data_IF_294290887743
#
_entry.id   IF_294290887743
#
_cell.length_a   1.000
_cell.length_b   1.000
_cell.length_c   1.000
_cell.angle_alpha   90.00
_cell.angle_beta   90.00
_cell.angle_gamma   90.00
#
_symmetry.space_group_name_H-M   'P 1'
#
loop_
_entity.id
_entity.type
_entity.pdbx_description
1 polymer ?
#
# COMPACT_ATOMS: atom_id res chain seq x y z
N UNK A 1 20.50 -22.06 52.70
CA UNK A 1 19.46 -21.26 52.20
C UNK A 1 19.97 -21.15 50.84
N UNK A 2 20.31 -22.27 50.01
CA UNK A 2 20.25 -22.30 48.38
C UNK A 2 19.04 -22.17 47.92
N UNK A 3 19.51 -21.48 46.55
CA UNK A 3 18.29 -20.86 45.56
C UNK A 3 18.36 -19.12 45.82
N UNK A 4 18.98 -18.99 44.83
CA UNK A 4 18.70 -19.29 43.11
C UNK A 4 19.98 -18.63 42.44
N UNK A 5 20.53 -19.19 42.31
CA UNK A 5 21.64 -19.33 41.06
C UNK A 5 21.17 -20.05 39.89
N UNK A 6 20.09 -21.09 40.27
CA UNK A 6 19.52 -21.41 38.99
C UNK A 6 18.70 -19.98 38.16
N UNK A 7 18.04 -18.98 38.68
CA UNK A 7 17.24 -18.35 38.12
C UNK A 7 18.47 -17.20 36.81
N UNK A 8 19.18 -17.07 37.64
CA UNK A 8 20.31 -16.89 36.57
C UNK A 8 20.78 -17.37 35.33
N UNK A 9 20.96 -18.62 35.29
CA UNK A 9 20.89 -19.43 34.56
C UNK A 9 19.86 -18.98 33.53
N UNK A 10 18.92 -19.59 33.87
CA UNK A 10 17.61 -19.07 33.03
C UNK A 10 17.78 -18.17 32.03
N UNK A 11 18.13 -16.67 32.79
CA UNK A 11 18.09 -15.39 32.17
C UNK A 11 18.88 -15.26 30.97
N UNK A 12 19.84 -16.31 31.15
CA UNK A 12 21.16 -16.30 29.78
C UNK A 12 21.03 -17.71 28.82
N UNK A 13 20.38 -18.28 29.36
CA UNK A 13 19.59 -18.99 28.18
C UNK A 13 18.69 -18.87 27.22
N UNK A 14 18.10 -17.62 27.50
CA UNK A 14 16.56 -17.21 26.90
C UNK A 14 16.68 -15.70 26.93
N UNK A 15 17.83 -15.31 26.89
CA UNK A 15 18.42 -13.68 26.81
C UNK A 15 18.22 -13.58 25.08
N UNK A 16 17.40 -12.94 24.48
CA UNK A 16 17.29 -12.36 23.47
C UNK A 16 18.87 -11.50 23.36
N UNK A 17 19.11 -12.45 22.21
CA UNK A 17 20.58 -11.78 21.22
C UNK A 17 21.11 -10.29 21.36
N UNK A 18 21.59 -9.81 22.46
CA UNK A 18 21.78 -8.17 22.05
C UNK A 18 22.23 -7.43 20.99
N UNK A 19 22.43 -8.04 20.01
CA UNK A 19 23.01 -7.80 18.66
C UNK A 19 21.47 -7.72 17.76
N UNK A 20 20.78 -8.63 18.17
CA UNK A 20 19.32 -8.66 17.32
C UNK A 20 18.78 -7.78 17.90
N UNK A 21 18.63 -7.55 19.10
CA UNK A 21 18.00 -6.50 19.86
C UNK A 21 17.81 -5.21 19.46
N UNK A 22 19.54 -4.37 19.29
CA UNK A 22 19.97 -3.41 18.92
C UNK A 22 19.99 -3.29 17.33
N UNK A 23 19.92 -4.22 16.20
CA UNK A 23 19.85 -4.41 15.11
C UNK A 23 18.34 -4.31 14.66
N UNK A 24 17.36 -4.63 15.76
CA UNK A 24 15.89 -3.96 16.24
C UNK A 24 15.25 -3.12 16.45
N UNK A 25 16.09 -1.95 16.79
CA UNK A 25 15.81 -0.56 17.60
C UNK A 25 16.32 0.29 16.44
N UNK A 26 17.74 -0.22 15.77
CA UNK A 26 17.95 0.35 13.88
C UNK A 26 16.80 -0.02 13.20
N UNK A 27 16.57 -1.00 12.78
CA UNK A 27 15.34 -1.03 12.30
C UNK A 27 13.98 -0.51 12.61
N UNK A 28 13.70 -0.95 14.02
CA UNK A 28 12.50 0.67 13.74
C UNK A 28 12.95 1.88 13.66
N UNK A 29 14.19 2.41 14.02
CA UNK A 29 14.23 4.07 13.98
C UNK A 29 14.32 3.93 12.15
N UNK A 30 14.84 3.13 11.17
CA UNK A 30 15.00 3.13 9.80
C UNK A 30 13.12 2.86 9.37
N UNK A 31 12.33 2.25 9.99
CA UNK A 31 11.12 1.88 9.70
C UNK A 31 10.16 2.87 10.27
N UNK A 32 10.21 3.63 11.02
CA UNK A 32 9.42 4.77 11.47
C UNK A 32 8.27 5.07 9.62
N UNK A 33 8.77 5.37 8.62
CA UNK A 33 7.78 4.81 7.29
C UNK A 33 8.61 3.91 6.32
N UNK A 34 7.34 3.36 5.91
CA UNK A 34 7.73 2.29 4.92
C UNK A 34 8.42 3.03 3.62
N UNK A 35 9.29 2.46 2.97
CA UNK A 35 10.34 3.19 2.06
C UNK A 35 9.70 4.01 0.99
N UNK A 36 8.81 2.97 0.49
CA UNK A 36 8.00 3.73 -1.24
C UNK A 36 6.95 5.31 -0.89
N UNK A 37 6.79 5.05 0.72
CA UNK A 37 6.27 6.47 1.62
C UNK A 37 6.83 7.51 1.45
N UNK A 38 8.24 6.83 2.26
CA UNK A 38 9.36 7.50 2.22
C UNK A 38 9.72 8.29 1.26
N UNK A 39 9.94 7.49 -0.26
CA UNK A 39 9.86 8.17 -1.22
C UNK A 39 9.15 9.14 -2.08
N UNK A 40 8.04 8.95 -2.04
CA UNK A 40 6.63 9.95 -2.11
C UNK A 40 6.69 11.01 -1.31
N UNK A 41 7.11 11.15 -0.03
CA UNK A 41 7.49 12.41 0.64
C UNK A 41 8.40 12.86 0.05
N UNK A 42 9.68 12.30 0.47
CA UNK A 42 10.98 13.04 -0.13
C UNK A 42 10.36 13.70 -1.91
N UNK A 43 9.82 13.00 -2.92
CA UNK A 43 9.58 13.40 -3.83
C UNK A 43 8.48 14.95 -3.77
N UNK A 44 7.71 14.77 -2.79
CA UNK A 44 6.69 15.76 -2.21
C UNK A 44 7.44 17.42 -1.91
N UNK A 45 8.48 16.97 -0.45
CA UNK A 45 9.55 17.94 -0.27
C UNK A 45 10.37 18.30 -1.13
N UNK A 46 10.76 17.78 -2.17
CA UNK A 46 11.59 17.91 -3.06
C UNK A 46 11.23 19.37 -3.88
N UNK A 47 9.68 18.84 -4.32
CA UNK A 47 9.37 19.81 -5.17
C UNK A 47 8.88 21.21 -4.38
N UNK A 48 8.14 21.28 -3.15
CA UNK A 48 8.33 22.46 -2.05
C UNK A 48 9.52 22.97 -1.92
N UNK A 49 10.71 22.49 -1.24
CA UNK A 49 11.65 23.08 -1.32
C UNK A 49 12.31 23.86 -2.71
N UNK A 50 12.16 23.11 -3.80
CA UNK A 50 12.58 23.60 -5.34
C UNK A 50 11.84 24.63 -5.72
N UNK A 51 10.29 24.68 -4.87
CA UNK A 51 9.40 25.84 -5.23
C UNK A 51 10.13 26.92 -4.23
N UNK A 52 10.45 26.91 -2.94
CA UNK A 52 10.81 28.12 -2.21
C UNK A 52 11.75 28.85 -2.34
N UNK A 53 12.84 27.73 -3.12
CA UNK A 53 13.82 28.57 -3.30
C UNK A 53 14.28 29.45 -4.50
N UNK A 54 12.61 29.25 -5.41
CA UNK A 54 12.51 30.23 -6.67
C UNK A 54 11.81 31.43 -6.39
N UNK A 55 11.06 31.39 -5.24
CA UNK A 55 9.41 31.99 -4.80
C UNK A 55 10.01 32.87 -4.00
N UNK A 56 10.81 32.03 -2.67
CA UNK A 56 10.98 32.83 -1.36
C UNK A 56 12.10 32.30 -0.68
N UNK A 57 13.21 32.78 -1.51
CA UNK A 57 14.49 32.43 -1.41
C UNK A 57 14.99 33.52 0.33
N UNK A 58 14.44 34.12 0.63
CA UNK A 58 14.74 34.74 1.94
C UNK A 58 13.97 34.19 2.97
N UNK A 59 12.89 32.96 3.00
CA UNK A 59 12.67 31.66 3.58
C UNK A 59 13.45 30.87 4.20
N UNK A 60 14.50 30.84 3.31
CA UNK A 60 15.01 29.88 2.93
C UNK A 60 16.78 30.19 3.59
N UNK A 61 16.81 29.76 4.64
CA UNK A 61 18.43 29.76 5.06
C UNK A 61 19.36 29.54 4.77
N UNK A 62 20.39 29.60 4.34
CA UNK A 62 21.76 29.54 3.73
C UNK A 62 21.98 27.77 4.29
N UNK A 63 22.36 27.67 5.83
CA UNK A 63 21.78 26.44 6.34
C UNK A 63 20.91 25.24 5.90
N UNK A 64 19.71 25.88 5.78
CA UNK A 64 18.27 24.78 4.97
C UNK A 64 19.22 24.00 3.47
N UNK A 65 19.90 25.15 2.85
CA UNK A 65 20.17 24.45 1.00
C UNK A 65 21.58 23.82 1.55
N UNK A 66 22.32 24.12 2.53
CA UNK A 66 23.41 23.23 2.97
C UNK A 66 23.09 22.15 3.77
N UNK A 67 21.86 21.92 4.56
CA UNK A 67 21.71 20.60 5.00
C UNK A 67 20.61 20.33 4.11
N UNK A 68 20.62 20.28 3.50
CA UNK A 68 19.27 19.40 2.17
C UNK A 68 20.68 18.79 1.33
N UNK A 69 22.36 19.22 1.10
CA UNK A 69 23.10 18.25 0.48
C UNK A 69 23.96 17.68 1.60
N UNK A 70 23.81 17.48 2.65
CA UNK A 70 24.37 16.01 3.60
C UNK A 70 23.02 15.80 4.53
N UNK A 71 23.32 14.45 4.64
CA UNK A 71 22.21 13.46 5.22
C UNK A 71 22.15 13.34 6.58
N UNK A 72 22.79 14.55 7.44
CA UNK A 72 22.79 14.47 9.12
C UNK A 72 22.21 16.15 9.28
N UNK A 73 21.32 16.16 10.28
CA UNK A 73 20.91 17.21 11.01
C UNK A 73 21.10 17.20 11.91
N UNK A 74 22.65 18.09 12.26
CA UNK A 74 23.08 18.55 14.10
C UNK A 74 22.30 19.71 14.14
N UNK A 75 21.83 19.99 15.16
CA UNK A 75 20.74 21.30 15.37
C UNK A 75 21.50 22.86 15.73
N UNK A 76 21.24 23.72 15.47
CA UNK A 76 21.73 24.53 15.92
C UNK A 76 21.06 26.11 15.91
N UNK A 77 19.32 25.59 16.01
CA UNK A 77 18.94 26.75 16.77
C UNK A 77 17.91 28.01 15.95
N UNK A 78 18.78 27.92 14.98
CA UNK A 78 18.67 29.98 14.23
C UNK A 78 18.33 29.39 12.95
N UNK A 79 17.16 30.30 12.25
CA UNK A 79 16.43 30.03 10.89
C UNK A 79 15.58 29.95 10.52
N UNK A 80 14.58 28.56 11.09
CA UNK A 80 12.92 28.09 10.64
C UNK A 80 12.01 28.48 11.23
N UNK A 81 11.19 29.69 11.23
CA UNK A 81 10.21 30.12 11.44
C UNK A 81 9.24 31.68 11.03
N UNK A 82 9.06 31.78 9.44
CA UNK A 82 7.99 32.01 9.03
C UNK A 82 7.11 31.77 7.81
N UNK A 83 7.05 30.41 7.71
CA UNK A 83 6.49 29.79 6.43
C UNK A 83 4.71 30.10 7.38
N UNK A 84 4.42 31.39 6.51
CA UNK A 84 2.98 32.22 6.47
C UNK A 84 2.31 31.05 5.78
N UNK A 85 1.01 30.69 6.68
CA UNK A 85 0.03 29.93 5.88
C UNK A 85 -0.47 29.88 4.34
N UNK A 86 -0.23 31.32 3.82
CA UNK A 86 -0.10 31.41 2.72
C UNK A 86 0.88 31.39 1.94
N UNK A 87 1.68 31.12 1.96
CA UNK A 87 3.21 30.25 1.47
C UNK A 87 3.37 28.70 1.39
N UNK A 88 2.74 28.28 2.01
CA UNK A 88 2.17 26.76 2.05
C UNK A 88 1.21 26.54 0.74
N UNK A 89 0.10 27.83 1.22
CA UNK A 89 -1.34 28.08 0.20
C UNK A 89 -0.90 27.60 -1.26
N UNK A 90 0.26 28.94 -1.62
CA UNK A 90 0.65 29.26 -3.05
C UNK A 90 1.36 28.17 -3.48
N UNK A 91 2.26 28.02 -2.84
CA UNK A 91 3.34 26.32 -3.81
C UNK A 91 1.87 25.06 -3.78
N UNK A 92 0.99 24.95 -3.05
CA UNK A 92 0.64 23.97 -3.31
C UNK A 92 -0.51 24.07 -4.78
N UNK A 93 -0.77 25.38 -4.54
CA UNK A 93 -2.18 25.71 -5.84
C UNK A 93 -1.09 26.02 -6.81
N UNK A 94 0.27 26.15 -7.04
CA UNK A 94 1.16 26.41 -8.30
C UNK A 94 1.58 25.06 -8.78
N UNK A 95 1.58 23.68 -7.77
CA UNK A 95 2.57 22.30 -7.78
C UNK A 95 1.60 21.32 -7.78
N UNK A 96 0.14 21.68 -7.36
CA UNK A 96 -0.75 20.53 -7.38
C UNK A 96 -1.30 20.03 -8.88
N UNK A 97 -0.70 19.75 -9.66
CA UNK A 97 -0.86 19.40 -10.69
C UNK A 97 -0.79 18.01 -11.27
N UNK A 98 -1.69 16.72 -11.70
CA UNK A 98 -1.67 15.93 -11.80
C UNK A 98 -0.58 15.65 -12.92
N UNK A 99 0.21 14.36 -13.22
CA UNK A 99 0.89 14.19 -13.94
C UNK A 99 0.50 14.05 -15.66
N UNK A 100 -1.14 13.99 -15.65
CA UNK A 100 -1.52 13.98 -17.08
C UNK A 100 -2.20 15.67 -17.20
N UNK A 101 -1.44 16.75 -16.53
CA UNK A 101 -2.28 17.80 -16.80
C UNK A 101 -3.52 18.14 -15.95
N UNK A 102 -4.27 17.00 -15.93
CA UNK A 102 -5.46 17.26 -15.13
C UNK A 102 -5.51 18.31 -13.37
N UNK A 103 -6.44 18.54 -13.12
CA UNK A 103 -6.43 18.73 -11.58
C UNK A 103 -6.30 17.58 -10.79
N UNK A 104 -5.89 18.24 -9.74
CA UNK A 104 -5.52 17.47 -8.47
C UNK A 104 -6.65 16.63 -7.55
N UNK A 105 -6.61 15.06 -7.67
CA UNK A 105 -7.66 14.54 -6.62
C UNK A 105 -6.92 14.40 -5.23
N UNK A 106 -8.37 14.09 -4.11
CA UNK A 106 -8.29 14.26 -3.00
C UNK A 106 -6.74 13.45 -2.38
N UNK A 107 -6.44 12.50 -2.84
CA UNK A 107 -5.35 11.50 -2.55
C UNK A 107 -3.89 12.55 -2.87
N UNK A 108 -3.76 13.46 -3.91
CA UNK A 108 -2.43 13.61 -3.92
C UNK A 108 -2.63 15.02 -2.91
N UNK A 109 -3.77 16.04 -2.47
CA UNK A 109 -3.65 16.51 -1.15
C UNK A 109 -3.28 15.88 0.04
N UNK A 110 -3.52 14.66 0.45
CA UNK A 110 -3.30 13.85 1.17
C UNK A 110 -2.05 13.90 1.21
N UNK A 111 -1.34 13.47 0.47
CA UNK A 111 -0.32 12.86 0.10
C UNK A 111 0.79 14.12 0.45
N UNK A 112 0.70 15.58 0.33
CA UNK A 112 1.39 16.51 0.32
C UNK A 112 1.12 17.36 1.52
N UNK A 113 -0.21 16.98 2.38
CA UNK A 113 -0.26 17.20 3.78
C UNK A 113 0.84 16.34 4.64
N UNK A 114 0.66 14.69 4.38
CA UNK A 114 1.37 14.09 4.97
C UNK A 114 2.71 14.44 4.73
N UNK A 115 3.39 14.47 3.78
CA UNK A 115 4.89 15.20 3.15
C UNK A 115 5.27 16.28 4.06
N UNK A 116 4.24 17.68 4.32
CA UNK A 116 4.79 18.36 5.17
C UNK A 116 4.84 18.27 6.31
N UNK A 117 3.64 17.66 7.16
CA UNK A 117 4.32 17.25 8.81
C UNK A 117 5.49 16.20 8.87
N UNK A 118 5.39 15.10 7.77
CA UNK A 118 6.78 14.61 8.07
C UNK A 118 7.98 15.67 7.76
N UNK A 119 7.77 16.51 7.13
CA UNK A 119 9.12 17.43 6.98
C UNK A 119 9.54 18.34 8.35
N UNK A 120 8.17 18.32 9.36
CA UNK A 120 8.71 18.97 10.73
C UNK A 120 9.07 18.21 11.34
N UNK A 121 8.78 16.68 11.42
CA UNK A 121 9.05 15.74 12.52
C UNK A 121 10.67 15.38 11.53
N UNK A 122 10.72 15.35 10.33
CA UNK A 122 12.07 15.22 10.20
C UNK A 122 13.44 16.07 10.58
N UNK A 123 13.35 17.20 10.82
CA UNK A 123 13.79 18.31 11.09
C UNK A 123 13.76 18.28 12.42
N UNK A 124 12.94 17.61 13.45
CA UNK A 124 12.95 17.20 14.49
C UNK A 124 12.59 18.80 15.64
N UNK A 125 11.21 19.40 14.60
CA UNK A 125 10.78 20.36 15.40
C UNK A 125 9.05 20.13 14.96
N UNK A 126 8.28 20.07 16.42
CA UNK A 126 7.01 20.60 16.23
C UNK A 126 6.29 21.47 15.70
N UNK A 127 5.37 21.22 14.37
CA UNK A 127 4.80 21.98 14.20
C UNK A 127 3.75 23.25 15.43
N UNK A 128 3.63 24.50 15.02
CA UNK A 128 3.03 25.02 16.02
C UNK A 128 1.34 24.66 15.68
N UNK A 129 1.04 24.71 16.31
CA UNK A 129 -0.44 24.59 17.20
C UNK A 129 -1.26 24.54 16.34
N UNK A 130 -1.50 26.19 16.19
CA UNK A 130 -2.32 27.34 15.43
C UNK A 130 -2.19 27.10 13.92
N UNK A 131 -0.83 26.97 13.39
CA UNK A 131 -0.40 26.65 12.09
C UNK A 131 -0.90 25.66 11.86
N UNK A 132 -0.62 24.24 12.69
CA UNK A 132 -1.15 22.66 12.04
C UNK A 132 -2.66 23.16 11.86
N UNK A 133 -3.64 23.17 12.90
CA UNK A 133 -5.23 23.97 12.96
C UNK A 133 -5.23 24.09 11.34
N UNK A 134 -4.90 25.57 10.83
CA UNK A 134 -4.56 26.54 9.90
C UNK A 134 -4.71 25.36 8.52
N UNK A 135 -3.60 24.67 8.31
CA UNK A 135 -3.35 23.85 7.75
C UNK A 135 -4.29 22.75 7.44
N UNK A 136 -4.57 22.52 8.35
CA UNK A 136 -5.87 21.14 8.22
C UNK A 136 -6.79 21.76 7.67
N UNK A 137 -7.49 22.62 8.26
CA UNK A 137 -8.86 23.40 7.74
C UNK A 137 -8.42 23.66 6.45
N UNK A 138 -7.62 24.55 5.53
CA UNK A 138 -7.35 24.62 4.15
C UNK A 138 -7.51 23.38 3.46
N UNK A 139 -6.58 22.27 4.01
CA UNK A 139 -7.22 20.71 3.57
C UNK A 139 -8.16 19.86 3.43
N UNK A 140 -8.64 20.85 4.18
CA UNK A 140 -10.61 20.18 4.47
C UNK A 140 -11.06 21.23 3.74
N UNK A 141 -11.18 22.29 3.12
CA UNK A 141 -11.64 23.23 2.35
C UNK A 141 -11.05 22.62 0.76
N UNK A 142 -10.19 22.27 0.29
CA UNK A 142 -10.06 22.16 -0.97
C UNK A 142 -10.37 20.62 -0.99
N UNK A 143 -10.43 19.99 -0.19
CA UNK A 143 -11.33 18.38 -0.10
C UNK A 143 -12.78 18.81 -0.56
N UNK A 144 -13.13 19.59 0.00
CA UNK A 144 -14.43 20.08 -0.60
C UNK A 144 -14.59 20.49 -1.66
N UNK A 145 -14.28 21.18 -1.85
CA UNK A 145 -14.03 22.06 -3.29
C UNK A 145 -14.07 20.96 -4.74
N UNK A 146 -12.96 19.59 -4.30
CA UNK A 146 -12.78 18.70 -5.15
C UNK A 146 -14.04 17.97 -5.49
N UNK A 147 -14.97 17.28 -3.93
CA UNK A 147 -15.79 16.76 -4.26
C UNK A 147 -16.94 17.82 -4.68
N UNK A 148 -16.97 19.01 -4.56
CA UNK A 148 -17.85 19.50 -5.41
C UNK A 148 -17.70 19.43 -6.65
N UNK A 149 -16.79 19.81 -7.36
CA UNK A 149 -16.15 19.56 -8.46
C UNK A 149 -16.51 18.66 -9.35
N UNK A 150 -16.00 17.43 -8.75
CA UNK A 150 -16.62 16.05 -8.92
C UNK A 150 -18.17 15.95 -9.01
N UNK A 151 -18.82 16.02 -7.96
CA UNK A 151 -20.30 16.35 -8.12
C UNK A 151 -21.07 16.91 -9.37
N UNK A 152 -20.67 18.21 -9.41
CA UNK A 152 -21.47 18.98 -10.38
C UNK A 152 -20.27 19.08 -11.99
N UNK A 153 -19.41 17.99 -11.69
CA UNK A 153 -18.74 17.62 -13.31
C UNK A 153 -19.87 16.43 -14.03
N UNK A 154 -20.58 15.54 -12.93
CA UNK A 154 -21.40 14.12 -13.94
C UNK A 154 -20.37 13.55 -14.26
N UNK A 155 -18.96 13.33 -13.78
CA UNK A 155 -18.48 12.54 -13.59
C UNK A 155 -18.24 10.81 -12.76
N UNK A 156 -17.75 10.23 -12.60
CA UNK A 156 -17.77 8.85 -12.07
C UNK A 156 -17.43 9.90 -10.48
N UNK A 157 -18.47 9.23 -9.41
CA UNK A 157 -18.01 9.56 -7.92
C UNK A 157 -17.27 8.63 -7.12
N UNK A 158 -16.69 7.45 -7.78
CA UNK A 158 -16.08 6.42 -7.12
C UNK A 158 -14.63 6.58 -7.56
N UNK A 159 -13.29 7.01 -6.68
CA UNK A 159 -12.18 7.05 -6.91
C UNK A 159 -11.67 6.12 -6.76
N UNK A 160 -10.78 5.16 -8.06
CA UNK A 160 -9.47 4.39 -8.29
C UNK A 160 -10.84 3.57 -9.66
N UNK A 161 -10.03 2.05 -9.49
CA UNK A 161 -10.31 0.72 -10.35
C UNK A 161 -11.79 0.63 -10.50
N UNK A 162 -12.52 0.58 -11.59
CA UNK A 162 -13.73 -0.32 -11.28
C UNK A 162 -13.83 -1.50 -10.35
N UNK A 163 -14.97 -2.17 -10.12
CA UNK A 163 -15.29 -3.73 -9.33
C UNK A 163 -14.81 -4.46 -10.49
N UNK A 164 -14.28 -5.85 -10.38
CA UNK A 164 -14.43 -6.88 -11.17
C UNK A 164 -16.07 -7.59 -11.76
N UNK A 165 -16.56 -7.46 -12.60
CA UNK A 165 -17.45 -8.52 -12.60
C UNK A 165 -17.17 -10.02 -12.72
N UNK A 166 -18.73 -10.14 -12.06
CA UNK A 166 -18.68 -11.57 -11.66
C UNK A 166 -18.51 -12.83 -12.67
N UNK A 167 -19.14 -11.54 -13.93
CA UNK A 167 -19.06 -12.90 -15.39
C UNK A 167 -16.97 -12.47 -15.45
N UNK A 168 -16.76 -11.71 -15.72
CA UNK A 168 -15.56 -11.42 -16.24
C UNK A 168 -14.35 -12.35 -15.02
N UNK A 169 -14.64 -12.30 -13.83
CA UNK A 169 -13.95 -13.63 -12.73
C UNK A 169 -13.82 -14.67 -13.05
N UNK A 170 -14.98 -15.48 -13.64
CA UNK A 170 -15.13 -16.56 -14.26
C UNK A 170 -14.00 -16.72 -15.48
N UNK A 171 -14.62 -15.98 -16.23
CA UNK A 171 -13.84 -15.62 -18.29
C UNK A 171 -12.70 -15.67 -17.66
N UNK A 172 -11.63 -15.04 -16.73
CA UNK A 172 -10.51 -14.66 -16.45
C UNK A 172 -10.00 -16.08 -15.87
N UNK A 173 -10.47 -16.85 -14.82
CA UNK A 173 -9.95 -18.20 -14.21
C UNK A 173 -10.33 -19.30 -15.36
N UNK A 174 -11.16 -19.46 -16.23
CA UNK A 174 -11.19 -20.59 -17.71
C UNK A 174 -9.91 -19.91 -17.95
N UNK A 175 -9.86 -18.71 -18.98
CA UNK A 175 -8.60 -18.72 -19.64
C UNK A 175 -7.78 -19.09 -18.90
N UNK A 176 -7.47 -18.63 -17.64
CA UNK A 176 -5.60 -18.84 -17.46
C UNK A 176 -5.84 -20.54 -17.17
N UNK A 177 -6.90 -21.02 -17.03
CA UNK A 177 -6.72 -22.70 -17.07
C UNK A 177 -6.60 -23.34 -18.60
N UNK A 178 -6.99 -22.68 -19.36
CA UNK A 178 -6.43 -23.18 -20.65
C UNK A 178 -5.68 -23.09 -21.16
N UNK A 179 -4.64 -22.11 -20.46
CA UNK A 179 -3.21 -22.06 -20.50
C UNK A 179 -2.51 -23.03 -20.35
N UNK A 180 -1.39 -23.40 -20.61
CA UNK A 180 -0.28 -24.77 -20.59
C UNK A 180 0.65 -24.21 -19.50
N UNK A 181 1.06 -22.98 -19.14
CA UNK A 181 2.36 -22.50 -18.95
C UNK A 181 1.95 -22.38 -17.15
N UNK A 182 3.35 -22.91 -16.33
CA UNK A 182 2.94 -22.93 -14.94
C UNK A 182 2.50 -21.32 -14.60
N UNK A 183 2.71 -20.22 -15.18
CA UNK A 183 2.72 -18.66 -14.69
C UNK A 183 0.87 -18.68 -14.62
N UNK A 184 -0.02 -19.58 -15.54
CA UNK A 184 -1.18 -19.16 -15.73
C UNK A 184 -1.70 -19.83 -14.07
N UNK A 185 -1.21 -20.86 -13.87
CA UNK A 185 -1.46 -21.55 -12.47
C UNK A 185 -1.16 -21.04 -11.38
N UNK A 186 -0.23 -20.12 -11.36
CA UNK A 186 0.36 -19.39 -10.44
C UNK A 186 -0.86 -17.79 -10.24
N UNK A 187 -0.88 -17.38 -11.99
CA UNK A 187 -2.19 -16.01 -11.95
C UNK A 187 -3.38 -16.77 -11.69
N UNK A 188 -3.93 -17.78 -12.04
CA UNK A 188 -5.54 -18.15 -11.56
C UNK A 188 -5.83 -18.60 -9.75
N UNK A 189 -4.57 -19.25 -9.10
CA UNK A 189 -4.57 -19.52 -7.44
C UNK A 189 -4.55 -17.90 -6.84
N UNK A 190 -3.92 -17.20 -7.58
CA UNK A 190 -3.71 -15.51 -7.31
C UNK A 190 -4.64 -14.92 -7.43
N UNK A 191 -5.42 -14.97 -8.48
CA UNK A 191 -6.73 -14.32 -8.61
C UNK A 191 -7.42 -14.83 -7.67
N UNK A 192 -8.09 -16.48 -8.00
CA UNK A 192 -9.49 -16.53 -7.05
C UNK A 192 -8.66 -16.48 -5.55
N UNK A 193 -7.83 -16.48 -5.14
CA UNK A 193 -7.23 -16.37 -3.02
C UNK A 193 -7.97 -14.98 -3.08
N UNK A 194 -7.56 -14.11 -4.17
CA UNK A 194 -7.34 -12.64 -3.73
C UNK A 194 -8.91 -11.72 -3.47
N UNK A 195 -9.46 -12.79 -4.52
CA UNK A 195 -11.14 -12.51 -4.62
C UNK A 195 -11.80 -13.39 -3.22
N UNK A 196 -11.47 -14.13 -3.06
CA UNK A 196 -12.26 -15.13 -1.83
C UNK A 196 -12.03 -14.41 -0.68
N UNK A 197 -10.61 -13.65 -0.22
CA UNK A 197 -10.29 -13.49 0.76
C UNK A 197 -10.45 -12.09 1.15
N UNK A 198 -10.98 -11.56 -0.15
CA UNK A 198 -11.40 -10.05 -0.32
C UNK A 198 -10.17 -8.94 -0.16
N UNK A 199 -9.05 -9.65 -0.17
CA UNK A 199 -7.81 -8.62 0.15
C UNK A 199 -7.40 -7.88 -1.24
N UNK A 200 -5.77 -7.40 -0.79
CA UNK A 200 -5.17 -6.37 -1.76
C UNK A 200 -4.03 -7.53 -1.96
N UNK A 201 -3.88 -7.35 -3.33
CA UNK A 201 -2.69 -8.17 -4.49
C UNK A 201 -1.82 -8.18 -3.49
N UNK A 202 -1.46 -7.16 -2.67
CA UNK A 202 -0.12 -6.84 -1.98
C UNK A 202 -0.08 -8.07 -0.89
N UNK A 203 -1.30 -7.93 0.13
CA UNK A 203 -1.44 -9.02 0.74
C UNK A 203 -1.86 -10.68 0.46
N UNK A 204 -2.27 -10.26 -0.49
CA UNK A 204 -1.93 -12.04 -1.21
C UNK A 204 -0.70 -12.41 -1.29
N UNK A 205 0.21 -11.73 -2.30
CA UNK A 205 1.21 -12.09 -2.20
C UNK A 205 2.29 -11.96 -0.74
N UNK A 206 1.70 -11.74 0.38
CA UNK A 206 2.22 -11.80 1.83
C UNK A 206 2.04 -13.07 2.57
N UNK A 207 1.04 -14.30 1.80
CA UNK A 207 0.78 -15.10 2.92
C UNK A 207 1.76 -15.86 2.82
N UNK A 208 1.70 -16.50 3.84
CA UNK A 208 2.97 -18.00 4.36
C UNK A 208 1.57 -18.91 4.38
N UNK A 209 2.26 -20.28 4.42
CA UNK A 209 1.77 -21.43 4.71
C UNK A 209 1.33 -21.57 5.99
N UNK A 210 2.21 -21.19 6.70
CA UNK A 210 1.57 -21.14 8.66
C UNK A 210 0.85 -19.98 8.99
N UNK A 211 0.82 -19.59 7.81
CA UNK A 211 -1.18 -18.33 7.97
C UNK A 211 -2.03 -19.51 7.70
N UNK A 212 -2.02 -20.32 7.07
CA UNK A 212 -3.17 -21.30 6.58
C UNK A 212 -3.46 -22.59 7.86
N UNK A 213 -4.73 -22.56 8.35
CA UNK A 213 -5.45 -23.82 9.36
C UNK A 213 -6.75 -24.02 8.82
N UNK A 214 -6.66 -25.28 8.93
CA UNK A 214 -8.23 -25.95 8.89
C UNK A 214 -9.02 -25.88 9.94
N UNK A 215 -10.40 -25.20 10.22
CA UNK A 215 -11.09 -24.90 11.01
C UNK A 215 -12.25 -25.24 10.60
N UNK A 216 -12.96 -26.48 11.33
CA UNK A 216 -14.27 -27.23 10.71
C UNK A 216 -14.22 -27.68 8.91
N UNK A 217 -14.92 -26.34 8.28
CA UNK A 217 -15.15 -27.25 7.13
C UNK A 217 -15.05 -26.25 5.95
N UNK A 218 -13.87 -25.31 6.94
CA UNK A 218 -12.97 -24.22 6.15
C UNK A 218 -11.53 -24.18 5.96
N UNK A 219 -11.49 -23.70 5.30
CA UNK A 219 -9.94 -23.28 5.14
C UNK A 219 -9.29 -21.52 5.97
N UNK A 220 -8.81 -21.76 6.66
CA UNK A 220 -9.11 -20.77 7.39
C UNK A 220 -7.69 -19.67 7.16
N UNK A 221 -7.24 -18.44 6.63
CA UNK A 221 -6.43 -17.75 6.61
C UNK A 221 -6.28 -16.57 7.45
N UNK A 222 -5.23 -16.92 7.73
CA UNK A 222 -5.04 -15.01 8.72
C UNK A 222 -3.58 -14.57 8.26
N UNK A 223 -4.48 -13.04 8.37
CA UNK A 223 -3.27 -12.00 8.18
C UNK A 223 -2.41 -11.30 9.60
N UNK A 224 -1.05 -11.54 8.75
CA UNK A 224 0.02 -11.27 10.47
C UNK A 224 0.07 -9.63 10.36
N UNK A 225 -0.06 -9.30 9.16
CA UNK A 225 0.13 -7.76 8.64
C UNK A 225 -1.05 -7.12 7.74
N UNK A 226 -1.83 -5.68 8.18
CA UNK A 226 -2.76 -5.36 6.93
C UNK A 226 -2.31 -3.71 7.05
N UNK A 227 -3.06 -3.20 6.37
CA UNK A 227 -2.76 -1.73 6.02
C UNK A 227 -3.33 -0.68 6.62
N UNK A 228 -4.42 -1.15 7.54
CA UNK A 228 -5.33 -0.75 8.48
C UNK A 228 -4.87 -1.33 9.56
N UNK A 229 -3.79 -2.16 9.81
CA UNK A 229 -3.77 -2.93 11.14
C UNK A 229 -1.92 -2.71 11.23
N UNK A 230 -1.37 -1.95 11.16
CA UNK A 230 0.14 -1.78 10.57
C UNK A 230 1.24 -2.05 11.96
N UNK A 231 0.48 -1.99 13.27
CA UNK A 231 0.66 -2.68 14.26
C UNK A 231 0.50 -3.60 14.99
N UNK A 232 -0.82 -4.50 14.06
CA UNK A 232 -1.13 -6.29 14.40
C UNK A 232 -1.53 -6.16 15.48
N UNK A 233 -2.20 -4.86 15.85
CA UNK A 233 -2.93 -5.06 17.73
C UNK A 233 -4.37 -5.51 17.14
N UNK A 234 -4.83 -5.69 16.18
CA UNK A 234 -6.49 -6.33 16.23
C UNK A 234 -6.22 -7.53 16.23
N UNK A 235 -7.22 -8.22 16.77
CA UNK A 235 -7.52 -9.54 16.78
C UNK A 235 -7.43 -9.85 15.18
N UNK A 236 -6.77 -11.07 15.19
CA UNK A 236 -6.41 -11.88 13.52
C UNK A 236 -7.55 -12.57 13.57
N UNK A 237 -8.41 -12.56 13.28
CA UNK A 237 -9.54 -13.42 13.11
C UNK A 237 -9.16 -13.88 11.54
N UNK A 238 -9.19 -15.11 11.70
CA UNK A 238 -9.42 -15.95 10.22
C UNK A 238 -10.62 -15.55 9.41
N UNK A 239 -9.64 -15.60 8.03
CA UNK A 239 -10.91 -15.68 7.14
C UNK A 239 -10.92 -16.65 6.69
N UNK A 240 -12.34 -17.19 6.53
CA UNK A 240 -12.71 -18.38 6.37
C UNK A 240 -12.97 -18.82 4.98
N UNK A 241 -12.62 -19.88 3.83
CA UNK A 241 -12.58 -19.92 2.68
C UNK A 241 -13.44 -21.62 2.14
N UNK A 242 -14.12 -21.03 1.71
CA UNK A 242 -15.26 -22.68 1.53
C UNK A 242 -14.81 -23.17 0.12
N UNK A 243 -15.26 -24.20 -0.39
CA UNK A 243 -15.11 -24.81 -1.42
C UNK A 243 -16.17 -24.43 -2.08
N UNK A 244 -16.11 -24.34 -3.39
CA UNK A 244 -17.02 -23.66 -4.13
C UNK A 244 -17.52 -24.75 -5.38
N UNK A 245 -18.19 -26.25 -5.84
CA UNK A 245 -17.88 -27.23 -6.29
C UNK A 245 -19.69 -27.05 -7.61
N UNK A 246 -19.61 -25.94 -7.53
CA UNK A 246 -20.54 -25.33 -8.36
C UNK A 246 -19.85 -24.92 -9.59
N UNK A 247 -19.30 -24.15 -9.29
CA UNK A 247 -18.26 -23.55 -10.01
C UNK A 247 -16.76 -23.62 -9.89
N UNK A 248 -16.47 -24.34 -10.45
CA UNK A 248 -14.46 -25.04 -10.25
C UNK A 248 -13.71 -24.07 -10.84
N UNK A 249 -14.11 -23.43 -11.46
CA UNK A 249 -13.05 -22.32 -12.04
C UNK A 249 -12.42 -21.33 -11.21
N UNK A 250 -13.56 -20.99 -10.23
CA UNK A 250 -13.58 -19.97 -8.94
C UNK A 250 -13.38 -20.66 -7.64
N UNK A 251 -13.39 -22.59 -7.97
CA UNK A 251 -13.03 -23.04 -6.33
C UNK A 251 -11.84 -22.19 -5.83
N UNK A 252 -11.43 -21.85 -4.81
CA UNK A 252 -10.14 -21.86 -3.64
C UNK A 252 -9.45 -22.62 -3.77
N UNK A 253 -10.35 -23.75 -2.65
CA UNK A 253 -9.65 -25.12 -2.63
C UNK A 253 -9.32 -25.69 -4.19
N UNK A 254 -9.88 -26.07 -5.08
CA UNK A 254 -9.77 -27.01 -6.10
C UNK A 254 -8.37 -25.63 -6.83
N UNK A 255 -7.85 -24.30 -6.99
CA UNK A 255 -7.08 -23.49 -7.43
C UNK A 255 -6.09 -23.60 -6.46
N UNK A 256 -5.82 -24.14 -5.24
CA UNK A 256 -4.79 -24.15 -3.96
C UNK A 256 -4.35 -25.48 -4.34
N UNK A 257 -5.37 -26.76 -4.59
CA UNK A 257 -4.72 -28.31 -4.76
C UNK A 257 -4.16 -28.30 -5.99
N UNK A 258 -4.75 -27.80 -7.47
CA UNK A 258 -3.56 -27.48 -8.88
C UNK A 258 -2.22 -26.57 -8.69
N UNK A 259 -2.35 -25.37 -7.61
CA UNK A 259 -1.53 -24.73 -7.57
C UNK A 259 -0.67 -25.24 -6.89
N UNK A 260 -0.55 -26.08 -6.02
CA UNK A 260 0.28 -27.08 -4.98
C UNK A 260 1.03 -28.75 -5.70
N UNK A 261 -0.28 -28.50 -6.72
CA UNK A 261 0.50 -29.82 -7.12
C UNK A 261 1.41 -29.68 -8.60
N UNK A 262 1.77 -28.25 -9.43
CA UNK A 262 2.65 -27.55 -10.45
C UNK A 262 3.65 -27.09 -9.82
N UNK A 263 3.25 -26.58 -8.54
CA UNK A 263 4.13 -25.30 -8.13
C UNK A 263 4.54 -25.71 -6.91
N UNK A 264 4.32 -26.67 -6.13
CA UNK A 264 4.61 -26.66 -4.34
C UNK A 264 4.35 -25.99 -3.70
N UNK A 265 4.31 -26.59 -2.48
CA UNK A 265 3.96 -25.57 -1.38
C UNK A 265 5.57 -26.09 -0.12
N UNK A 266 5.98 -25.03 0.24
CA UNK A 266 6.92 -25.52 1.05
C UNK A 266 6.04 -24.32 2.47
N UNK A 267 7.15 -24.58 3.00
CA UNK A 267 7.05 -23.98 4.74
C UNK A 267 7.41 -22.52 4.74
N UNK A 268 6.92 -21.94 3.20
CA UNK A 268 7.75 -20.33 3.40
C UNK A 268 6.15 -19.66 2.84
N UNK A 269 6.69 -18.57 1.88
CA UNK A 269 5.48 -17.47 1.27
C UNK A 269 4.73 -18.87 0.24
N UNK A 270 3.53 -19.10 0.56
CA UNK A 270 2.72 -18.90 -0.46
C UNK A 270 2.93 -18.78 -1.86
N UNK A 271 3.11 -17.81 -2.27
CA UNK A 271 3.96 -17.66 -3.94
C UNK A 271 5.06 -16.52 -3.40
N UNK A 272 6.32 -17.78 -4.00
CA UNK A 272 7.51 -17.01 -3.23
C UNK A 272 8.02 -16.45 -4.55
N UNK A 273 9.30 -15.49 -4.16
CA UNK A 273 9.49 -14.15 -4.84
C UNK A 273 9.50 -13.24 -4.47
N UNK A 274 10.03 -11.71 -5.06
CA UNK A 274 9.86 -10.64 -4.63
C UNK A 274 8.81 -9.73 -5.24
N UNK A 275 8.90 -10.04 -6.64
CA UNK A 275 7.55 -9.24 -7.20
C UNK A 275 6.09 -10.11 -7.54
N UNK A 276 5.48 -10.76 -7.09
CA UNK A 276 4.26 -11.80 -7.47
C UNK A 276 3.36 -10.60 -7.84
N UNK A 277 2.96 -9.15 -6.75
CA UNK A 277 2.04 -8.39 -7.42
C UNK A 277 2.39 -7.88 -9.31
N UNK A 278 3.97 -7.93 -9.26
CA UNK A 278 3.92 -7.05 -10.39
C UNK A 278 3.91 -8.08 -11.48
N UNK A 279 4.03 -9.42 -11.59
CA UNK A 279 3.95 -10.72 -12.23
C UNK A 279 2.45 -10.85 -12.60
N UNK A 280 1.92 -10.62 -11.38
CA UNK A 280 0.50 -10.82 -11.79
C UNK A 280 -0.06 -9.90 -12.57
N UNK A 281 0.63 -8.72 -12.61
CA UNK A 281 -0.02 -7.23 -13.16
C UNK A 281 0.07 -7.42 -14.49
N UNK A 282 1.52 -8.54 -14.66
CA UNK A 282 1.76 -8.04 -16.19
C UNK A 282 1.05 -9.16 -17.00
N UNK A 283 0.62 -10.88 -16.31
CA UNK A 283 0.25 -11.38 -16.73
C UNK A 283 -1.50 -11.32 -17.04
N UNK A 284 -2.55 -10.45 -15.94
CA UNK A 284 -3.79 -10.16 -15.92
C UNK A 284 -3.64 -9.16 -17.28
N UNK A 285 -2.53 -7.93 -17.82
CA UNK A 285 -2.39 -7.16 -18.65
C UNK A 285 -2.72 -7.42 -19.68
N UNK A 286 -1.91 -9.09 -19.98
CA UNK A 286 -1.49 -9.91 -20.89
C UNK A 286 -2.96 -10.76 -21.49
N UNK A 287 -3.76 -11.10 -20.61
CA UNK A 287 -5.07 -11.87 -20.70
C UNK A 287 -6.11 -10.58 -21.45
N UNK A 288 -6.43 -9.59 -20.42
CA UNK A 288 -6.79 -8.39 -20.89
C UNK A 288 -7.18 -7.74 -22.59
N UNK A 289 -6.09 -8.22 -23.09
CA UNK A 289 -5.54 -8.00 -24.55
C UNK A 289 -6.07 -9.11 -25.47
N UNK A 290 -6.69 -9.98 -25.01
CA UNK A 290 -7.02 -11.31 -25.56
C UNK A 290 -8.33 -10.88 -25.76
N UNK A 291 -8.43 -11.37 -27.54
CA UNK A 291 -10.13 -10.99 -28.56
C UNK A 291 -10.99 -11.65 -27.19
N UNK A 292 -11.16 -12.41 -26.81
CA UNK A 292 -12.59 -12.70 -26.15
C UNK A 292 -12.55 -12.38 -24.73
N UNK A 293 -11.63 -11.53 -24.09
CA UNK A 293 -11.77 -10.85 -22.73
C UNK A 293 -11.53 -9.64 -22.48
N UNK A 294 -11.16 -8.83 -23.62
CA UNK A 294 -11.12 -7.56 -24.26
C UNK A 294 -12.69 -7.60 -25.02
N UNK A 295 -13.32 -8.42 -25.81
CA UNK A 295 -15.19 -8.24 -26.23
C UNK A 295 -15.47 -8.16 -24.64
N UNK A 296 -15.93 -8.76 -23.50
CA UNK A 296 -15.80 -9.14 -22.39
C UNK A 296 -16.03 -7.87 -21.66
N UNK A 297 -14.74 -7.23 -21.45
CA UNK A 297 -14.76 -5.86 -20.97
C UNK A 297 -15.23 -4.48 -21.48
N UNK A 298 -15.67 -5.42 -23.18
CA UNK A 298 -16.61 -3.62 -23.65
C UNK A 298 -18.05 -4.17 -23.42
N UNK A 299 -18.16 -5.00 -23.58
CA UNK A 299 -19.68 -5.89 -22.93
C UNK A 299 -20.04 -5.24 -21.43
N UNK A 300 -19.21 -5.42 -20.54
CA UNK A 300 -18.80 -5.19 -19.29
C UNK A 300 -19.15 -3.51 -19.15
N UNK A 301 -18.98 -2.42 -19.84
CA UNK A 301 -18.55 -1.29 -19.98
C UNK A 301 -17.23 -0.89 -19.20
N UNK A 302 -16.54 -1.53 -19.68
CA UNK A 302 -15.47 -1.71 -18.80
C UNK A 302 -14.05 -1.07 -19.57
N UNK A 303 -13.32 -0.22 -19.20
CA UNK A 303 -12.30 0.35 -20.10
C UNK A 303 -10.73 -0.52 -19.15
N UNK A 304 -9.90 -0.66 -20.53
CA UNK A 304 -8.58 -0.81 -19.83
C UNK A 304 -8.02 0.40 -18.84
N UNK A 305 -8.13 1.13 -18.60
CA UNK A 305 -7.07 2.21 -17.80
C UNK A 305 -8.26 2.14 -16.30
N UNK A 306 -9.32 1.39 -16.52
CA UNK A 306 -9.81 1.27 -14.89
C UNK A 306 -10.01 -0.21 -14.76
N UNK A 307 -8.76 -1.33 -15.34
CA UNK A 307 -8.90 -2.46 -14.78
C UNK A 307 -7.56 -2.79 -14.49
N UNK A 308 -7.13 -3.62 -13.24
CA UNK A 308 -6.00 -4.42 -13.15
C UNK A 308 -6.41 -4.65 -11.55
N UNK A 309 -5.11 -5.10 -11.02
CA UNK A 309 -5.04 -5.83 -9.39
C UNK A 309 -5.95 -5.40 -8.15
N UNK A 310 -6.49 -4.22 -7.82
CA UNK A 310 -7.21 -3.14 -7.28
C UNK A 310 -8.84 -3.74 -7.52
N UNK A 311 -9.01 -3.74 -9.10
CA UNK A 311 -10.23 -4.33 -9.04
C UNK A 311 -11.19 -6.12 -8.87
N UNK A 312 -10.02 -6.44 -8.13
CA UNK A 312 -10.61 -7.41 -7.61
C UNK A 312 -11.39 -7.78 -6.60
N UNK A 313 -10.20 -7.08 -5.57
CA UNK A 313 -10.89 -7.00 -4.29
C UNK A 313 -12.24 -6.07 -4.44
N UNK A 314 -11.99 -5.28 -4.98
CA UNK A 314 -13.25 -4.31 -5.24
C UNK A 314 -14.69 -4.98 -5.62
N UNK A 315 -14.18 -6.12 -6.38
CA UNK A 315 -15.68 -6.63 -7.12
C UNK A 315 -16.09 -8.00 -6.27
N UNK A 316 -15.35 -8.50 -5.17
CA UNK A 316 -15.62 -9.31 -3.94
C UNK A 316 -16.76 -8.88 -2.84
N UNK A 317 -16.12 -7.44 -2.76
CA UNK A 317 -16.63 -6.33 -1.65
C UNK A 317 -18.10 -5.82 -1.72
#
# INVERSE_FOLDING_TARGET
>A
MELDEEAKEDFDEHGLCGEDFDGQIEAVNSNIIGSKTATMYLRGMSRYIAWLYTNKRDVLSGELLSALRDDALEDDGTGYLSLKVNGVLRFIRENAKCRNGGKPGISVYNSLRSALFHLYRGCGRSMDVDFAADVTLFFKGLKRETAKRNHDSGEKLTEGKDPLPFSMLRSLSVSMMEHESDEFVFAHFFLVITWKLMCRAGNTASIHAGHLSWEGDALAVRFGHMKNDQDGTRPRDARHVYVNPFHPEICPILSLGIYAAVCGLDDSKLFPGGNQYDQFSKILKRLLTEPTLSNLLDTEGLSPADTGTQFIRKGSA
#
